data_IF_855611822238
#
_entry.id   IF_855611822238
#
_cell.length_a   1.000
_cell.length_b   1.000
_cell.length_c   1.000
_cell.angle_alpha   90.00
_cell.angle_beta   90.00
_cell.angle_gamma   90.00
#
_symmetry.space_group_name_H-M   'P 1'
#
loop_
_entity.id
_entity.type
_entity.pdbx_description
1 polymer ?
#
# COMPACT_ATOMS: atom_id res chain seq x y z
N UNK A 1 7.69 -9.83 3.50
CA UNK A 1 7.56 -11.32 2.78
C UNK A 1 6.60 -11.17 1.56
N UNK A 2 7.86 -12.21 0.46
CA UNK A 2 7.26 -11.88 -0.74
C UNK A 2 5.96 -13.08 -1.09
N UNK A 3 4.96 -12.92 -2.16
CA UNK A 3 3.93 -13.14 -2.19
C UNK A 3 3.42 -13.09 -3.51
N UNK A 4 3.24 -14.16 -4.39
CA UNK A 4 2.82 -14.01 -5.86
C UNK A 4 2.00 -12.50 -5.56
N UNK A 5 2.22 -12.14 -7.12
CA UNK A 5 1.32 -11.29 -7.72
C UNK A 5 0.75 -11.67 -8.92
N UNK A 6 -0.90 -11.67 -8.96
CA UNK A 6 -1.81 -11.75 -10.14
C UNK A 6 -2.40 -10.83 -10.32
N UNK A 7 -2.63 -9.71 -10.04
CA UNK A 7 -3.85 -8.75 -10.51
C UNK A 7 -2.92 -7.59 -11.64
N UNK A 8 -1.78 -7.13 -11.44
CA UNK A 8 -0.98 -6.42 -12.25
C UNK A 8 -0.40 -7.31 -13.10
N UNK A 9 -0.53 -8.74 -13.55
CA UNK A 9 -0.11 -9.74 -14.59
C UNK A 9 -1.16 -10.01 -15.61
N UNK A 10 -2.06 -10.21 -14.81
CA UNK A 10 -3.21 -11.01 -15.54
C UNK A 10 -4.48 -10.02 -16.36
N UNK A 11 -4.26 -9.02 -16.47
CA UNK A 11 -5.28 -7.54 -16.79
C UNK A 11 -5.65 -8.08 -17.91
N UNK A 12 -4.41 -8.03 -18.79
CA UNK A 12 -5.01 -8.14 -20.59
C UNK A 12 -4.94 -9.57 -20.54
N UNK A 13 -5.89 -9.98 -22.28
CA UNK A 13 -5.87 -10.93 -22.33
C UNK A 13 -4.64 -11.58 -23.07
N UNK A 14 -3.62 -10.72 -23.62
CA UNK A 14 -2.15 -10.96 -24.26
C UNK A 14 -1.19 -11.46 -22.93
N UNK A 15 -1.64 -10.75 -21.62
CA UNK A 15 -0.74 -10.98 -20.46
C UNK A 15 -0.81 -11.97 -20.02
N UNK A 16 -2.44 -12.26 -19.05
CA UNK A 16 -2.93 -13.31 -18.81
C UNK A 16 -2.19 -14.55 -19.59
N UNK A 17 -2.56 -15.14 -20.96
CA UNK A 17 -1.98 -15.65 -21.55
C UNK A 17 0.15 -16.04 -21.24
N UNK A 18 0.77 -15.02 -21.67
CA UNK A 18 1.92 -14.95 -21.54
C UNK A 18 2.54 -15.27 -20.10
N UNK A 19 1.57 -14.78 -18.93
CA UNK A 19 2.32 -15.13 -17.63
C UNK A 19 1.76 -16.26 -17.21
N UNK A 20 0.21 -17.14 -17.74
CA UNK A 20 -0.21 -18.37 -17.22
C UNK A 20 1.09 -19.28 -18.34
N UNK A 21 1.04 -19.20 -19.79
CA UNK A 21 2.65 -20.07 -19.80
C UNK A 21 3.66 -20.27 -19.13
N UNK A 22 3.75 -18.59 -18.72
CA UNK A 22 5.18 -18.56 -18.30
C UNK A 22 5.41 -19.71 -16.98
N UNK A 23 4.24 -19.87 -15.91
CA UNK A 23 4.09 -19.86 -15.07
C UNK A 23 4.35 -21.79 -14.65
N UNK A 24 3.36 -21.76 -15.90
CA UNK A 24 3.17 -23.47 -16.40
C UNK A 24 4.91 -23.83 -16.21
N UNK A 25 5.41 -23.36 -17.56
CA UNK A 25 6.75 -23.38 -17.93
C UNK A 25 7.72 -23.87 -17.01
N UNK A 26 7.77 -22.71 -16.16
CA UNK A 26 8.50 -22.74 -14.85
C UNK A 26 7.95 -23.82 -13.90
N UNK A 27 7.05 -24.02 -13.48
CA UNK A 27 6.71 -25.20 -12.47
C UNK A 27 6.95 -26.50 -13.10
N UNK A 28 6.77 -26.32 -14.55
CA UNK A 28 7.16 -27.74 -14.82
C UNK A 28 8.96 -28.20 -14.70
N UNK A 29 9.86 -27.08 -15.34
CA UNK A 29 11.19 -27.65 -15.32
C UNK A 29 11.63 -27.57 -13.67
N UNK A 30 10.74 -26.75 -12.47
CA UNK A 30 11.07 -26.96 -11.33
C UNK A 30 9.86 -27.85 -10.39
N UNK A 31 9.92 -28.82 -11.48
CA UNK A 31 8.67 -29.61 -10.80
C UNK A 31 9.41 -30.50 -9.49
N UNK A 32 10.03 -30.64 -8.51
CA UNK A 32 11.14 -31.07 -7.29
C UNK A 32 10.71 -30.35 -6.74
N UNK A 33 10.91 -28.98 -6.73
CA UNK A 33 10.33 -28.11 -5.70
C UNK A 33 8.73 -28.30 -5.00
N UNK A 34 8.08 -28.71 -6.82
CA UNK A 34 6.52 -28.91 -6.42
C UNK A 34 5.85 -29.98 -6.67
N UNK A 35 6.28 -31.29 -5.97
CA UNK A 35 5.39 -32.36 -6.13
C UNK A 35 4.14 -32.51 -5.96
N UNK A 36 3.65 -31.86 -4.68
CA UNK A 36 2.13 -32.05 -4.88
C UNK A 36 1.62 -30.96 -5.74
N UNK A 37 1.84 -29.94 -6.47
CA UNK A 37 1.59 -29.48 -7.40
C UNK A 37 0.99 -29.54 -9.19
N UNK A 38 1.56 -31.26 -9.18
CA UNK A 38 1.80 -31.42 -10.30
C UNK A 38 0.07 -31.15 -11.23
N UNK A 39 -1.01 -31.54 -10.30
CA UNK A 39 -2.72 -32.05 -10.53
C UNK A 39 -2.52 -30.33 -10.94
N UNK A 40 -2.18 -29.67 -10.21
CA UNK A 40 -2.93 -27.81 -10.28
C UNK A 40 -2.01 -27.61 -11.58
N UNK A 41 -0.94 -27.76 -11.99
CA UNK A 41 -0.12 -27.68 -13.19
C UNK A 41 -0.62 -28.44 -14.26
N UNK A 42 -0.99 -29.42 -14.14
CA UNK A 42 -1.72 -29.99 -15.65
C UNK A 42 -3.31 -29.64 -15.49
N UNK A 43 -4.13 -29.09 -14.90
CA UNK A 43 -5.34 -28.16 -14.84
C UNK A 43 -5.10 -26.91 -15.60
N UNK A 44 -4.48 -25.99 -14.72
CA UNK A 44 -4.07 -24.78 -15.56
C UNK A 44 -3.41 -24.98 -17.14
N UNK A 45 -2.58 -25.76 -17.44
CA UNK A 45 -2.13 -26.14 -18.94
C UNK A 45 -3.58 -26.79 -19.51
N UNK A 46 -4.18 -27.26 -19.06
CA UNK A 46 -5.31 -27.65 -19.93
C UNK A 46 -6.41 -26.61 -19.58
N UNK A 47 -6.65 -26.01 -18.76
CA UNK A 47 -7.42 -23.99 -18.61
C UNK A 47 -6.95 -23.23 -19.84
N UNK A 48 -5.29 -23.60 -20.15
CA UNK A 48 -4.65 -22.39 -20.75
C UNK A 48 -5.19 -22.98 -21.96
N UNK A 49 -4.82 -24.23 -22.67
CA UNK A 49 -5.02 -24.36 -24.06
C UNK A 49 -6.24 -24.37 -24.71
N UNK A 50 -7.89 -24.61 -23.48
CA UNK A 50 -9.09 -24.12 -23.83
C UNK A 50 -9.24 -22.28 -23.88
N UNK A 51 -8.70 -22.00 -23.40
CA UNK A 51 -8.54 -20.15 -23.26
C UNK A 51 -7.79 -19.70 -24.37
N UNK A 52 -6.76 -20.44 -25.13
CA UNK A 52 -6.03 -20.04 -26.42
C UNK A 52 -6.91 -20.57 -27.53
N UNK A 53 -7.59 -21.61 -27.80
CA UNK A 53 -8.82 -21.83 -28.31
C UNK A 53 -10.16 -21.13 -28.46
N UNK A 54 -10.65 -20.68 -27.23
CA UNK A 54 -11.71 -19.21 -27.39
C UNK A 54 -11.55 -18.29 -27.63
N UNK A 55 -10.15 -17.77 -27.95
CA UNK A 55 -9.64 -16.66 -27.82
C UNK A 55 -9.66 -17.24 -29.92
N UNK A 56 -9.31 -17.46 -30.17
CA UNK A 56 -8.92 -18.13 -32.07
C UNK A 56 -10.56 -17.80 -32.42
N UNK A 57 -11.39 -18.42 -31.86
CA UNK A 57 -12.94 -18.82 -32.04
C UNK A 57 -13.62 -16.93 -31.97
N UNK A 58 -13.11 -16.45 -30.74
CA UNK A 58 -14.04 -14.97 -30.84
C UNK A 58 -13.68 -14.13 -31.38
N UNK A 59 -12.73 -14.53 -32.06
CA UNK A 59 -12.41 -13.20 -32.81
C UNK A 59 -12.91 -12.67 -34.28
N UNK A 60 -13.67 -14.04 -34.29
CA UNK A 60 -14.88 -13.34 -35.15
C UNK A 60 -16.51 -13.09 -34.28
N UNK A 61 -16.36 -12.67 -33.46
CA UNK A 61 -16.85 -11.75 -32.78
C UNK A 61 -18.84 -12.45 -32.58
N UNK A 62 -18.59 -13.55 -32.71
CA UNK A 62 -19.86 -13.92 -32.05
C UNK A 62 -19.87 -14.01 -30.87
N UNK A 63 -21.04 -13.27 -29.96
CA UNK A 63 -20.98 -13.00 -29.16
C UNK A 63 -21.32 -14.41 -27.87
N UNK A 64 -21.98 -15.48 -28.34
CA UNK A 64 -21.50 -16.75 -27.80
C UNK A 64 -19.81 -16.76 -27.28
N UNK A 65 -19.27 -16.69 -28.18
CA UNK A 65 -17.49 -17.28 -28.13
C UNK A 65 -16.94 -16.28 -27.16
N UNK A 66 -17.23 -14.54 -27.10
CA UNK A 66 -16.83 -14.14 -26.28
C UNK A 66 -17.31 -14.59 -24.86
N UNK A 67 -18.68 -14.65 -24.80
CA UNK A 67 -18.94 -15.27 -23.12
C UNK A 67 -18.09 -16.64 -22.66
N UNK A 68 -17.78 -17.93 -23.55
CA UNK A 68 -17.36 -18.60 -23.36
C UNK A 68 -15.89 -18.25 -23.29
N UNK A 69 -15.46 -17.62 -23.72
CA UNK A 69 -13.50 -16.67 -23.69
C UNK A 69 -13.75 -16.16 -21.94
N UNK A 70 -14.64 -15.46 -22.41
CA UNK A 70 -14.75 -14.95 -20.78
C UNK A 70 -14.45 -15.74 -19.40
N UNK A 71 -15.56 -16.43 -19.86
CA UNK A 71 -15.45 -17.77 -18.20
C UNK A 71 -13.93 -18.35 -18.33
N UNK A 72 -13.67 -18.65 -18.83
CA UNK A 72 -12.33 -19.59 -19.51
C UNK A 72 -11.79 -18.36 -18.57
N UNK A 73 -11.25 -17.46 -19.73
CA UNK A 73 -10.80 -16.49 -18.72
C UNK A 73 -10.99 -16.19 -16.74
N UNK A 74 -11.74 -16.32 -16.57
CA UNK A 74 -11.93 -16.73 -15.48
C UNK A 74 -11.30 -17.81 -14.39
N UNK A 75 -11.90 -19.04 -15.36
CA UNK A 75 -11.37 -20.51 -14.60
C UNK A 75 -9.70 -20.13 -14.53
N UNK A 76 -9.11 -19.73 -15.92
CA UNK A 76 -7.28 -19.60 -15.68
C UNK A 76 -7.06 -18.55 -14.73
N UNK A 77 -7.55 -18.03 -14.44
CA UNK A 77 -7.26 -16.51 -13.11
C UNK A 77 -7.37 -17.63 -11.65
N UNK A 78 -8.54 -18.34 -11.33
CA UNK A 78 -8.74 -19.46 -10.79
C UNK A 78 -7.70 -20.60 -10.08
N UNK A 79 -7.48 -20.57 -11.33
CA UNK A 79 -6.07 -21.96 -11.19
C UNK A 79 -4.90 -21.67 -10.87
N UNK A 80 -4.73 -20.33 -11.40
CA UNK A 80 -3.37 -19.90 -11.14
C UNK A 80 -3.46 -18.80 -9.58
N UNK A 81 -4.42 -18.60 -8.77
CA UNK A 81 -4.82 -18.59 -8.12
C UNK A 81 -4.41 -19.64 -7.03
N UNK A 82 -4.99 -20.37 -7.30
CA UNK A 82 -4.86 -21.68 -6.33
C UNK A 82 -3.58 -22.31 -6.69
N UNK A 83 -2.84 -22.08 -7.55
CA UNK A 83 -1.45 -22.56 -7.44
C UNK A 83 -0.82 -21.71 -6.96
N UNK A 84 -0.82 -20.55 -6.86
CA UNK A 84 0.10 -19.53 -6.32
C UNK A 84 -0.16 -19.74 -4.45
N UNK A 85 -1.49 -20.05 -4.23
CA UNK A 85 -1.33 -20.25 -3.13
C UNK A 85 -0.47 -21.59 -2.18
N UNK A 86 -0.45 -22.48 -3.40
CA UNK A 86 0.23 -23.80 -2.61
C UNK A 86 1.78 -23.35 -2.86
N UNK A 87 2.44 -22.62 -3.58
CA UNK A 87 3.46 -22.49 -3.98
C UNK A 87 4.17 -21.33 -2.97
N UNK A 88 3.05 -20.37 -2.44
CA UNK A 88 3.36 -19.43 -0.82
C UNK A 88 3.48 -20.49 -0.06
N UNK A 89 2.84 -21.54 0.01
CA UNK A 89 3.18 -22.64 1.25
C UNK A 89 4.35 -23.45 0.96
N UNK A 90 4.36 -23.55 0.26
CA UNK A 90 6.04 -23.94 -0.57
C UNK A 90 7.10 -23.24 -0.19
N UNK A 91 7.09 -21.97 -0.56
CA UNK A 91 8.25 -21.05 -0.66
C UNK A 91 8.33 -20.52 0.97
N UNK A 92 7.04 -20.35 1.67
CA UNK A 92 7.47 -19.68 3.33
C UNK A 92 8.19 -18.25 3.43
N UNK A 93 8.20 -17.67 2.24
CA UNK A 93 8.95 -16.40 2.25
C UNK A 93 9.75 -16.15 1.49
N UNK A 94 10.47 -17.41 0.93
CA UNK A 94 11.64 -17.29 0.16
C UNK A 94 11.20 -16.95 -1.66
N UNK A 95 11.80 -15.45 -2.08
CA UNK A 95 11.90 -14.96 -2.69
C UNK A 95 12.27 -16.13 -4.19
N UNK A 96 13.34 -16.73 -3.97
CA UNK A 96 14.06 -17.68 -5.01
C UNK A 96 12.80 -18.77 -5.60
N UNK A 97 12.12 -19.75 -4.59
CA UNK A 97 10.82 -20.25 -4.76
C UNK A 97 9.94 -19.71 -5.19
N UNK A 98 9.48 -18.44 -5.17
CA UNK A 98 7.95 -17.94 -5.70
C UNK A 98 8.72 -18.04 -7.45
N UNK A 99 10.33 -17.21 -7.20
CA UNK A 99 10.68 -17.24 -9.09
C UNK A 99 10.55 -18.47 -9.94
N UNK A 100 11.24 -19.16 -9.31
CA UNK A 100 11.09 -20.77 -9.51
C UNK A 100 9.78 -21.31 -10.33
N UNK A 101 8.50 -20.83 -9.54
CA UNK A 101 7.50 -21.43 -9.99
C UNK A 101 7.03 -20.37 -10.93
N UNK A 102 7.65 -19.42 -11.46
CA UNK A 102 7.60 -18.27 -12.29
C UNK A 102 6.62 -17.53 -12.04
N UNK A 103 5.84 -17.34 -10.72
CA UNK A 103 5.56 -16.32 -10.32
C UNK A 103 6.20 -15.08 -9.86
N UNK A 104 6.08 -13.49 -10.00
CA UNK A 104 6.67 -12.68 -9.81
C UNK A 104 6.20 -12.17 -7.75
N UNK A 105 7.56 -12.14 -6.92
CA UNK A 105 7.26 -11.69 -5.99
C UNK A 105 7.23 -10.02 -5.40
N UNK A 106 6.09 -10.28 -4.38
CA UNK A 106 5.52 -8.56 -4.20
C UNK A 106 6.56 -8.04 -3.08
N UNK A 107 6.91 -6.72 -3.86
CA UNK A 107 7.43 -5.98 -2.81
C UNK A 107 7.50 -6.08 -1.57
N UNK A 108 9.08 -5.93 -1.28
CA UNK A 108 8.93 -6.50 0.26
C UNK A 108 8.98 -4.91 0.64
N UNK A 109 7.96 -4.97 1.44
CA UNK A 109 7.40 -3.60 2.56
C UNK A 109 8.01 -4.04 4.16
N UNK A 110 9.21 -4.17 3.82
CA UNK A 110 10.08 -3.55 5.01
C UNK A 110 9.60 -2.25 5.30
N UNK A 111 9.07 -1.75 6.51
CA UNK A 111 8.70 -0.95 7.65
C UNK A 111 10.36 0.35 7.46
N UNK A 112 10.31 0.33 6.05
CA UNK A 112 11.50 1.81 6.23
C UNK A 112 11.12 2.35 7.13
N UNK A 113 10.32 3.17 7.34
CA UNK A 113 10.34 3.98 8.80
C UNK A 113 10.34 3.96 9.27
N UNK A 114 11.67 3.94 10.56
CA UNK A 114 11.82 3.67 11.49
C UNK A 114 11.05 4.32 12.80
N UNK A 115 11.45 4.71 13.94
CA UNK A 115 10.42 5.79 14.98
C UNK A 115 10.93 7.12 13.78
N UNK A 116 9.86 7.83 14.09
CA UNK A 116 9.37 8.96 13.68
C UNK A 116 10.77 10.16 14.18
N UNK A 117 11.60 10.72 13.55
CA UNK A 117 12.38 11.88 13.62
C UNK A 117 11.98 12.99 14.21
N UNK A 118 12.17 13.24 15.23
CA UNK A 118 11.83 14.56 15.78
C UNK A 118 11.86 15.76 14.85
N UNK A 119 10.27 16.28 15.09
CA UNK A 119 9.88 17.08 14.14
C UNK A 119 10.70 18.59 13.79
N UNK A 120 10.97 19.34 13.23
CA UNK A 120 11.82 20.18 12.81
C UNK A 120 11.11 21.43 11.99
N UNK A 121 11.58 22.60 12.66
CA UNK A 121 11.08 24.07 12.05
C UNK A 121 9.83 24.52 12.70
N UNK A 122 8.96 23.45 13.83
CA UNK A 122 7.89 24.36 13.94
C UNK A 122 7.65 25.84 13.76
N UNK A 123 6.95 26.60 13.38
CA UNK A 123 6.57 27.76 13.44
C UNK A 123 5.12 28.28 13.59
N UNK A 124 4.79 28.95 14.32
CA UNK A 124 3.42 29.32 14.47
C UNK A 124 3.80 30.99 14.15
N UNK A 125 2.48 31.42 13.21
CA UNK A 125 2.36 32.79 13.19
C UNK A 125 1.02 33.13 12.49
N UNK A 126 0.66 34.30 13.47
CA UNK A 126 -0.72 34.57 13.10
C UNK A 126 -0.93 35.71 11.74
N UNK A 127 -1.55 34.88 11.15
CA UNK A 127 -1.61 35.41 9.58
C UNK A 127 -2.10 36.55 9.09
N UNK A 128 -3.58 36.81 10.03
CA UNK A 128 -4.85 37.60 9.94
C UNK A 128 -4.73 38.27 11.15
N UNK A 129 -4.88 39.51 11.89
CA UNK A 129 -4.66 39.85 13.28
C UNK A 129 -6.53 39.87 13.27
N UNK A 130 -6.96 39.63 14.58
CA UNK A 130 -8.57 39.90 14.79
C UNK A 130 -9.29 38.55 14.45
N UNK A 131 -8.49 37.45 13.30
CA UNK A 131 -8.99 36.00 13.53
C UNK A 131 -9.00 35.15 14.42
N UNK A 132 -8.29 35.45 15.15
CA UNK A 132 -8.02 34.61 16.55
C UNK A 132 -7.55 32.95 15.85
N UNK A 133 -6.74 32.94 15.02
CA UNK A 133 -6.18 31.57 14.12
C UNK A 133 -4.88 31.80 14.06
N UNK A 134 -4.23 30.67 14.85
CA UNK A 134 -2.86 30.68 14.64
C UNK A 134 -2.44 29.54 13.58
N UNK A 135 -1.51 30.34 12.43
CA UNK A 135 -1.01 29.57 11.71
C UNK A 135 0.37 28.44 11.80
N UNK A 136 0.22 27.33 11.90
CA UNK A 136 1.28 26.38 12.37
C UNK A 136 1.60 25.69 11.30
N UNK A 137 2.90 25.38 10.93
CA UNK A 137 3.95 25.23 9.78
C UNK A 137 5.47 24.54 10.39
N UNK A 138 5.12 23.09 10.20
CA UNK A 138 6.49 22.39 10.54
C UNK A 138 7.23 21.72 8.85
N UNK A 139 8.47 21.43 9.07
CA UNK A 139 9.05 20.57 7.64
C UNK A 139 7.92 19.63 7.82
N UNK A 140 7.82 18.75 6.21
CA UNK A 140 7.20 18.03 5.82
C UNK A 140 8.34 16.28 6.01
N UNK A 141 7.90 15.41 6.71
CA UNK A 141 8.66 13.98 6.97
C UNK A 141 7.37 13.12 5.53
N UNK A 142 8.36 12.70 4.71
CA UNK A 142 7.55 11.92 3.25
C UNK A 142 7.23 10.61 3.67
N UNK A 143 7.73 9.81 5.10
CA UNK A 143 6.91 9.02 5.52
C UNK A 143 5.95 8.74 6.70
N UNK A 144 5.74 10.34 7.18
CA UNK A 144 4.62 10.66 7.82
C UNK A 144 3.31 10.29 7.13
N UNK A 145 2.61 9.67 7.85
CA UNK A 145 0.91 9.35 7.16
C UNK A 145 0.04 10.66 7.78
N UNK A 146 0.19 10.95 9.09
CA UNK A 146 -0.35 12.23 9.79
C UNK A 146 0.83 12.96 10.29
N UNK A 147 0.03 14.09 10.99
CA UNK A 147 0.77 15.48 11.65
C UNK A 147 -0.28 15.45 12.93
N UNK A 148 0.69 15.23 13.70
CA UNK A 148 -0.43 15.56 15.20
C UNK A 148 -0.13 17.08 16.10
N UNK A 149 -0.85 18.06 15.83
CA UNK A 149 -0.50 19.47 16.56
C UNK A 149 -0.89 19.34 17.65
N UNK A 150 -0.20 19.80 18.57
CA UNK A 150 -0.85 19.77 19.95
C UNK A 150 -0.50 21.21 20.65
N UNK A 151 -1.76 21.87 21.46
CA UNK A 151 -1.76 23.15 21.89
C UNK A 151 -2.15 23.22 23.44
N UNK A 152 -1.89 24.29 24.21
CA UNK A 152 -2.37 24.77 25.07
C UNK A 152 -1.80 25.98 25.65
N UNK A 153 -2.66 26.58 26.64
CA UNK A 153 -2.35 28.11 27.38
C UNK A 153 -1.04 27.80 27.51
N UNK A 154 -0.03 29.02 27.35
CA UNK A 154 0.93 29.33 28.19
C UNK A 154 0.85 29.08 29.53
N UNK A 155 1.47 28.43 30.59
CA UNK A 155 1.40 28.42 32.04
C UNK A 155 0.35 27.55 32.81
N UNK A 156 -0.59 26.98 31.79
CA UNK A 156 -1.08 25.95 32.27
C UNK A 156 -1.04 24.25 32.49
N UNK A 157 -1.65 24.24 33.62
CA UNK A 157 -1.62 22.46 33.80
C UNK A 157 -2.51 21.59 33.20
N UNK A 158 -3.51 22.46 32.20
CA UNK A 158 -4.22 21.64 31.66
C UNK A 158 -3.21 21.09 30.44
N UNK A 159 -3.83 19.29 30.29
CA UNK A 159 -3.62 18.62 28.87
C UNK A 159 -3.34 19.43 27.58
N UNK A 160 -2.82 18.66 27.12
CA UNK A 160 -2.35 19.40 25.69
C UNK A 160 -3.78 19.07 24.91
N UNK A 161 -4.28 20.04 23.77
CA UNK A 161 -5.53 19.70 23.25
C UNK A 161 -4.80 19.08 21.55
N UNK A 162 -5.39 17.71 21.37
CA UNK A 162 -4.46 17.22 20.20
C UNK A 162 -5.77 17.60 18.81
N UNK A 163 -4.55 17.69 17.70
CA UNK A 163 -5.44 18.29 16.39
C UNK A 163 -4.56 17.25 15.42
N UNK A 164 -5.67 16.09 14.68
CA UNK A 164 -4.99 15.58 13.47
C UNK A 164 -5.00 15.98 12.62
N UNK A 165 -3.92 16.39 11.29
CA UNK A 165 -4.01 16.39 9.62
C UNK A 165 -2.59 16.11 9.05
N UNK A 166 -3.23 15.44 7.61
CA UNK A 166 -2.14 14.80 7.00
C UNK A 166 -1.59 16.00 5.99
N UNK A 167 -1.90 17.38 6.14
CA UNK A 167 -0.49 17.98 6.04
C UNK A 167 0.25 18.89 6.96
N UNK A 168 1.65 18.98 6.66
CA UNK A 168 2.16 19.63 7.56
C UNK A 168 2.11 20.99 7.47
N UNK A 169 0.89 21.57 7.37
CA UNK A 169 0.53 22.70 8.12
C UNK A 169 -1.15 22.77 8.49
N UNK A 170 -1.41 23.56 9.32
CA UNK A 170 -2.74 23.61 9.89
C UNK A 170 -2.90 25.01 10.57
N UNK A 171 -4.33 25.56 10.16
CA UNK A 171 -4.53 26.83 10.76
C UNK A 171 -5.41 26.52 12.30
N UNK A 172 -5.38 26.51 13.13
CA UNK A 172 -5.93 26.19 14.35
C UNK A 172 -6.73 27.68 14.83
N UNK A 173 -8.00 27.68 14.71
CA UNK A 173 -9.06 29.00 15.23
C UNK A 173 -9.70 28.69 16.29
N UNK A 174 -10.91 29.56 16.60
CA UNK A 174 -10.90 29.69 18.05
C UNK A 174 -10.36 30.01 19.20
N UNK A 175 -9.09 30.40 19.23
CA UNK A 175 -8.36 30.68 20.40
C UNK A 175 -8.71 32.03 20.96
N UNK A 176 -8.09 32.31 22.11
CA UNK A 176 -8.29 33.23 22.96
C UNK A 176 -7.65 34.93 22.61
N UNK A 177 -8.27 35.34 22.17
CA UNK A 177 -7.82 37.06 21.83
C UNK A 177 -6.66 37.04 23.16
N UNK A 178 -5.58 37.81 22.63
CA UNK A 178 -4.50 38.64 23.72
C UNK A 178 -4.12 37.19 24.41
N UNK A 179 -4.07 35.81 24.30
CA UNK A 179 -3.60 34.80 24.53
C UNK A 179 -2.34 34.31 24.85
N UNK A 180 -1.15 33.85 24.86
CA UNK A 180 -0.08 33.31 24.91
C UNK A 180 -0.62 31.62 24.62
N UNK A 181 -0.33 31.13 23.91
CA UNK A 181 -0.19 29.56 23.41
C UNK A 181 1.06 28.94 23.62
N UNK A 182 1.42 27.75 23.47
CA UNK A 182 2.22 26.36 23.47
C UNK A 182 2.00 26.06 22.60
N UNK A 183 2.85 25.61 21.30
CA UNK A 183 2.64 24.51 20.69
C UNK A 183 3.66 23.35 20.32
N UNK A 184 3.34 22.10 20.24
CA UNK A 184 4.20 21.19 19.62
C UNK A 184 3.64 20.13 18.78
N UNK A 185 4.49 19.38 17.95
CA UNK A 185 3.84 18.62 17.01
C UNK A 185 4.91 17.13 16.93
N UNK A 186 4.27 16.00 16.63
CA UNK A 186 4.83 15.14 16.38
C UNK A 186 4.34 14.31 14.47
N UNK A 187 5.41 13.68 14.40
CA UNK A 187 5.01 12.95 13.00
C UNK A 187 4.48 11.85 13.30
N UNK A 188 3.52 11.28 12.50
CA UNK A 188 2.63 9.86 13.05
C UNK A 188 3.15 9.17 11.70
N UNK A 189 3.77 7.86 11.70
CA UNK A 189 4.30 7.20 10.65
C UNK A 189 3.79 5.59 10.43
N UNK A 190 4.21 4.65 9.63
CA UNK A 190 3.95 3.34 10.20
C UNK A 190 4.24 3.14 11.87
N UNK A 191 5.40 3.28 12.35
CA UNK A 191 5.15 3.26 14.08
C UNK A 191 4.85 4.80 14.51
N UNK A 192 3.90 4.48 15.13
CA UNK A 192 2.91 5.47 15.98
C UNK A 192 3.74 6.67 17.14
N UNK A 193 4.87 5.99 17.37
CA UNK A 193 5.36 6.38 18.27
C UNK A 193 5.61 8.23 18.48
N UNK A 194 4.82 9.10 19.61
CA UNK A 194 5.22 10.39 19.59
C UNK A 194 6.97 10.80 19.73
N UNK A 195 7.31 11.79 18.81
CA UNK A 195 8.43 12.32 18.99
C UNK A 195 8.52 14.19 18.54
N UNK A 196 7.82 14.42 19.92
CA UNK A 196 7.57 16.06 19.57
C UNK A 196 8.82 16.95 19.41
N UNK A 197 7.98 17.90 18.50
CA UNK A 197 9.16 19.14 18.25
C UNK A 197 9.89 20.01 19.63
N UNK A 198 10.38 21.02 19.47
CA UNK A 198 10.61 21.99 20.32
C UNK A 198 9.08 22.51 20.72
N UNK A 199 8.94 23.02 21.65
CA UNK A 199 7.62 23.98 21.84
C UNK A 199 8.24 25.15 21.58
N UNK A 200 7.01 25.96 20.94
CA UNK A 200 6.92 26.88 20.16
C UNK A 200 5.65 27.85 21.17
N UNK A 201 5.77 29.23 21.34
CA UNK A 201 5.29 30.10 21.87
C UNK A 201 4.67 30.84 20.66
N UNK A 202 3.15 31.57 20.63
CA UNK A 202 2.61 32.70 19.91
C UNK A 202 1.78 33.17 21.19
N UNK A 203 1.54 34.62 20.45
CA UNK A 203 0.91 35.55 21.27
C UNK A 203 -0.90 35.59 19.70
N UNK A 204 -1.59 34.90 20.48
CA UNK A 204 -2.73 35.36 19.67
C UNK A 204 -2.87 36.85 19.68
N UNK A 205 -3.51 37.32 18.70
CA UNK A 205 -3.72 38.61 18.21
C UNK A 205 -4.99 39.43 16.90
#
# INVERSE_FOLDING_TARGET
MAKPVLTSKTRTESRLVQYASNVVKKSKENADLFPDATEKVTLLETALADYTDSLSEAAFRDMRQVVIKNQQAVLVRQLLYDLSLHVESVAKGDPNIVLAAGFVPGKNNAPNAGISPKANDLRAVVTHPGTNTVQLRVNPWRPARFYQFEYRKTGSLNEWTTVLSTKSKLGISDLDYLQEYEFRITYLGTNPTPNYSDTVRCVVV
#
